data_IF_675170117420
#
_entry.id   IF_675170117420
#
_cell.length_a   1.000
_cell.length_b   1.000
_cell.length_c   1.000
_cell.angle_alpha   90.00
_cell.angle_beta   90.00
_cell.angle_gamma   90.00
#
_symmetry.space_group_name_H-M   'P 1'
#
loop_
_entity.id
_entity.type
_entity.pdbx_description
1 polymer ?
#
# COMPACT_ATOMS: atom_id res chain seq x y z
N UNK A 1 13.46 4.23 -20.70
CA UNK A 1 12.52 3.97 -19.55
C UNK A 1 13.72 4.04 -17.77
N UNK A 2 13.98 4.35 -17.51
CA UNK A 2 14.76 5.07 -16.43
C UNK A 2 14.62 3.43 -15.18
N UNK A 3 15.59 3.17 -14.13
CA UNK A 3 15.66 2.23 -13.23
C UNK A 3 14.15 2.16 -12.44
N UNK A 4 13.73 3.51 -11.73
CA UNK A 4 12.57 3.75 -11.49
C UNK A 4 10.90 3.61 -12.00
N UNK A 5 11.45 3.23 -13.53
CA UNK A 5 9.93 3.33 -13.90
C UNK A 5 9.60 1.72 -14.17
N UNK A 6 11.23 0.71 -14.06
CA UNK A 6 11.04 -0.52 -14.32
C UNK A 6 10.99 -1.18 -12.80
N UNK A 7 11.08 -0.41 -11.65
CA UNK A 7 10.93 -0.90 -10.42
C UNK A 7 9.41 -0.54 -10.18
N UNK A 8 8.57 0.49 -10.40
CA UNK A 8 6.91 0.78 -9.92
C UNK A 8 6.66 -0.01 -10.95
N UNK A 9 6.89 -0.60 -12.30
CA UNK A 9 6.52 -1.18 -13.18
C UNK A 9 6.37 -3.04 -12.62
N UNK A 10 7.57 -3.35 -12.14
CA UNK A 10 7.33 -4.45 -11.55
C UNK A 10 6.90 -4.83 -9.79
N UNK A 11 6.69 -3.54 -9.41
CA UNK A 11 5.80 -3.70 -8.11
C UNK A 11 4.36 -3.91 -8.47
N UNK A 12 3.69 -3.25 -9.98
CA UNK A 12 2.43 -3.01 -10.18
C UNK A 12 2.25 -4.54 -10.53
N UNK A 13 3.18 -4.87 -11.14
CA UNK A 13 2.79 -6.62 -11.79
C UNK A 13 2.97 -7.75 -10.82
N UNK A 14 3.91 -7.28 -9.53
CA UNK A 14 3.81 -8.26 -8.80
C UNK A 14 2.54 -7.83 -7.98
N UNK A 15 1.94 -6.75 -7.84
CA UNK A 15 0.53 -6.68 -6.89
C UNK A 15 -0.23 -7.11 -7.24
N UNK A 16 -0.30 -7.10 -9.07
CA UNK A 16 -1.81 -7.51 -9.25
C UNK A 16 -1.82 -9.21 -9.30
N UNK A 17 -0.61 -9.73 -10.12
CA UNK A 17 -0.17 -11.26 -10.11
C UNK A 17 -0.15 -11.61 -8.68
N UNK A 18 0.38 -10.84 -7.64
CA UNK A 18 -0.03 -11.81 -6.03
C UNK A 18 -1.80 -11.35 -5.65
N UNK A 19 -2.34 -9.93 -5.78
CA UNK A 19 -3.72 -9.98 -6.02
C UNK A 19 -5.47 -10.91 -6.50
N UNK A 20 -4.42 -11.51 -7.71
CA UNK A 20 -5.20 -12.57 -8.61
C UNK A 20 -5.44 -13.65 -8.05
N UNK A 21 -3.73 -14.00 -7.58
CA UNK A 21 -3.50 -15.92 -6.84
C UNK A 21 -4.62 -15.51 -5.01
N UNK A 22 -3.90 -14.61 -4.65
CA UNK A 22 -5.14 -14.81 -3.30
C UNK A 22 -6.44 -14.51 -3.31
N UNK A 23 -6.72 -13.40 -4.38
CA UNK A 23 -8.59 -13.02 -4.17
C UNK A 23 -9.00 -11.85 -2.92
N UNK A 24 -9.62 -11.45 -3.48
CA UNK A 24 -10.37 -9.87 -2.23
C UNK A 24 -10.42 -10.01 -1.24
N UNK A 25 -10.98 -11.37 -1.13
CA UNK A 25 -11.82 -12.13 0.51
C UNK A 25 -10.63 -12.43 1.35
N UNK A 26 -9.80 -12.97 1.05
CA UNK A 26 -8.18 -13.06 1.92
C UNK A 26 -7.34 -11.86 1.84
N UNK A 27 -7.13 -11.15 1.09
CA UNK A 27 -6.97 -9.45 1.03
C UNK A 27 -7.78 -8.86 2.07
N UNK A 28 -9.14 -8.73 2.15
CA UNK A 28 -9.65 -8.29 3.20
C UNK A 28 -9.43 -8.77 4.85
N UNK A 29 -9.86 -9.92 5.07
CA UNK A 29 -9.73 -10.83 5.46
C UNK A 29 -8.08 -10.78 6.63
N UNK A 30 -7.21 -10.46 5.86
CA UNK A 30 -5.79 -10.30 6.27
C UNK A 30 -5.84 -8.91 7.03
N UNK A 31 -6.39 -7.74 6.42
CA UNK A 31 -6.35 -6.40 7.05
C UNK A 31 -7.35 -6.33 7.99
N UNK A 32 -8.56 -6.98 8.41
CA UNK A 32 -9.69 -6.89 8.99
C UNK A 32 -8.94 -7.94 10.23
N UNK A 33 -8.03 -8.61 9.86
CA UNK A 33 -7.99 -9.42 11.36
C UNK A 33 -6.19 -9.01 12.02
N UNK A 34 -5.63 -8.24 11.12
CA UNK A 34 -4.48 -7.25 11.79
C UNK A 34 -5.48 -6.11 12.36
N UNK A 35 -6.43 -5.22 12.34
CA UNK A 35 -6.99 -4.11 13.13
C UNK A 35 -7.70 -5.10 14.37
N UNK A 36 -8.34 -6.14 14.22
CA UNK A 36 -8.75 -6.54 15.43
C UNK A 36 -7.62 -7.20 15.86
N UNK A 37 -6.91 -7.41 15.51
CA UNK A 37 -5.56 -8.32 16.41
C UNK A 37 -5.43 -7.23 16.73
N UNK A 38 -4.70 -6.06 16.69
CA UNK A 38 -4.01 -4.97 17.30
C UNK A 38 -5.10 -4.42 18.44
N UNK A 39 -6.10 -4.24 18.00
CA UNK A 39 -7.55 -3.59 19.29
C UNK A 39 -7.65 -4.83 20.10
N UNK A 40 -7.46 -5.74 19.82
CA UNK A 40 -7.54 -6.94 20.94
C UNK A 40 -6.41 -6.92 21.29
N UNK A 41 -5.02 -6.91 21.24
CA UNK A 41 -3.95 -7.03 21.63
C UNK A 41 -3.44 -5.41 22.86
N UNK A 42 -4.18 -4.66 22.34
CA UNK A 42 -4.06 -3.45 23.01
C UNK A 42 -4.97 -3.69 24.33
N UNK A 43 -5.74 -3.81 24.35
CA UNK A 43 -7.10 -4.09 25.26
C UNK A 43 -6.61 -5.59 26.79
N UNK A 44 -6.16 -6.76 25.87
CA UNK A 44 -5.87 -7.81 26.48
C UNK A 44 -4.78 -8.39 27.13
N UNK A 45 -3.45 -7.43 26.23
CA UNK A 45 -2.31 -8.09 26.92
C UNK A 45 -2.15 -8.12 28.35
N UNK A 46 -3.02 -6.88 29.50
CA UNK A 46 -2.69 -6.68 30.50
C UNK A 46 -3.29 -8.22 31.54
N UNK A 47 -4.27 -8.59 30.77
CA UNK A 47 -4.77 -10.12 31.28
C UNK A 47 -3.76 -11.01 31.32
N UNK A 48 -3.39 -11.18 30.02
CA UNK A 48 -2.48 -12.43 29.61
C UNK A 48 -0.68 -12.21 30.57
N UNK A 49 -0.68 -11.42 30.48
CA UNK A 49 0.86 -10.98 31.39
C UNK A 49 1.00 -11.79 32.69
N UNK A 50 0.00 -11.99 33.71
CA UNK A 50 0.08 -12.38 34.88
C UNK A 50 0.36 -14.08 35.07
N UNK A 51 -0.54 -14.56 33.48
CA UNK A 51 0.37 -15.98 33.62
C UNK A 51 1.68 -16.39 32.75
N UNK A 52 1.84 -15.30 32.11
CA UNK A 52 3.38 -15.36 31.52
C UNK A 52 4.69 -14.73 32.58
N UNK A 53 4.08 -14.30 33.21
CA UNK A 53 5.48 -13.50 34.47
C UNK A 53 6.10 -15.09 35.13
N UNK A 54 5.65 -15.74 35.17
CA UNK A 54 5.80 -17.55 35.55
C UNK A 54 7.14 -18.17 34.95
N UNK A 55 7.19 -17.67 33.49
CA UNK A 55 7.71 -18.06 32.36
C UNK A 55 8.36 -16.73 31.90
N UNK A 56 8.69 -15.11 32.25
CA UNK A 56 9.00 -14.41 31.55
C UNK A 56 9.12 -13.51 32.92
N UNK A 57 9.79 -13.49 33.86
CA UNK A 57 10.24 -12.51 35.30
C UNK A 57 10.22 -11.44 34.55
N UNK A 58 11.07 -10.98 33.28
CA UNK A 58 11.15 -9.64 33.01
C UNK A 58 10.25 -8.84 32.71
N UNK A 59 9.68 -7.73 33.39
CA UNK A 59 8.59 -7.02 33.30
C UNK A 59 8.31 -6.80 31.25
N UNK A 60 8.83 -5.88 30.86
CA UNK A 60 8.90 -5.68 29.46
C UNK A 60 9.07 -6.79 28.68
N UNK A 61 9.35 -7.50 28.50
CA UNK A 61 9.36 -8.93 27.72
C UNK A 61 8.37 -9.50 27.67
N UNK A 62 7.58 -9.03 29.08
CA UNK A 62 6.30 -10.18 29.16
C UNK A 62 5.09 -9.49 28.53
N UNK A 63 5.42 -8.01 28.43
CA UNK A 63 4.35 -7.46 27.92
C UNK A 63 4.18 -7.52 26.55
N UNK A 64 5.39 -7.72 25.58
CA UNK A 64 5.63 -7.48 24.21
C UNK A 64 5.01 -8.83 23.78
N UNK A 65 5.52 -10.01 24.55
CA UNK A 65 5.23 -11.21 24.47
C UNK A 65 3.68 -11.52 24.78
N UNK A 66 3.04 -11.24 25.41
CA UNK A 66 1.27 -11.18 26.01
C UNK A 66 1.12 -10.69 24.44
N UNK A 67 1.83 -9.19 24.51
CA UNK A 67 0.84 -8.42 23.21
C UNK A 67 0.89 -8.94 22.16
N UNK A 68 2.11 -9.89 21.78
CA UNK A 68 2.08 -10.33 20.40
C UNK A 68 1.61 -11.93 20.37
N UNK A 69 1.23 -12.58 21.54
CA UNK A 69 0.37 -13.67 21.73
C UNK A 69 -1.02 -13.46 21.37
N UNK A 70 -1.56 -12.18 21.64
CA UNK A 70 -2.97 -11.98 20.96
C UNK A 70 -3.21 -11.63 20.32
N UNK A 71 -2.19 -10.91 19.77
CA UNK A 71 -2.08 -10.08 17.86
C UNK A 71 -2.40 -11.56 17.23
N UNK A 72 -1.14 -12.39 17.35
CA UNK A 72 -1.56 -13.72 16.45
C UNK A 72 -2.30 -14.21 16.66
N UNK A 73 -3.12 -14.61 17.49
CA UNK A 73 -4.03 -15.48 18.34
C UNK A 73 -5.34 -15.19 17.31
N UNK A 74 -5.53 -13.58 17.42
CA UNK A 74 -6.93 -13.07 16.89
C UNK A 74 -6.76 -13.19 15.44
N UNK A 75 -5.14 -12.65 14.57
CA UNK A 75 -4.78 -12.85 13.30
C UNK A 75 -5.30 -14.02 12.96
N UNK A 76 -5.09 -15.28 13.66
CA UNK A 76 -5.29 -16.67 13.33
C UNK A 76 -6.77 -17.19 13.39
N UNK A 77 -7.37 -16.62 14.67
CA UNK A 77 -8.69 -16.74 14.18
C UNK A 77 -9.80 -16.34 13.16
N UNK A 78 -9.78 -15.18 13.27
CA UNK A 78 -10.50 -14.28 11.72
C UNK A 78 -9.62 -14.88 10.56
N UNK A 79 -8.50 -15.51 10.41
CA UNK A 79 -8.27 -16.57 9.42
C UNK A 79 -9.01 -17.76 8.62
N UNK A 80 -8.98 -17.99 10.55
CA UNK A 80 -9.68 -19.79 10.58
C UNK A 80 -11.22 -18.98 9.81
N UNK A 81 -11.86 -18.04 10.88
CA UNK A 81 -13.24 -18.02 10.61
C UNK A 81 -13.55 -17.66 9.06
N UNK A 82 -12.81 -16.45 8.53
CA UNK A 82 -12.96 -16.29 7.04
C UNK A 82 -12.38 -17.42 6.16
N UNK A 83 -11.79 -18.21 6.81
CA UNK A 83 -11.79 -19.08 5.62
C UNK A 83 -12.42 -20.33 5.58
N UNK A 84 -13.06 -20.49 7.01
CA UNK A 84 -14.68 -21.26 6.89
C UNK A 84 -15.69 -20.76 6.38
N UNK A 85 -16.00 -19.38 6.44
CA UNK A 85 -17.49 -18.72 5.71
C UNK A 85 -17.00 -18.59 3.97
N UNK A 86 -15.66 -18.95 3.69
CA UNK A 86 -15.74 -19.14 2.02
C UNK A 86 -15.87 -20.58 1.48
N UNK A 87 -15.93 -21.38 2.42
CA UNK A 87 -15.71 -23.04 2.52
C UNK A 87 -17.60 -23.17 2.32
N UNK A 88 -18.48 -22.76 3.52
CA UNK A 88 -19.69 -22.49 3.93
C UNK A 88 -20.53 -22.10 2.82
N UNK A 89 -20.33 -20.93 2.28
CA UNK A 89 -20.70 -20.16 1.47
C UNK A 89 -20.48 -20.74 0.04
N UNK A 90 -20.06 -21.46 -0.62
CA UNK A 90 -19.82 -22.41 -1.88
C UNK A 90 -18.81 -21.06 -2.88
N UNK A 91 -18.25 -20.18 -2.30
CA UNK A 91 -18.29 -18.94 -3.20
C UNK A 91 -17.45 -19.48 -3.78
N UNK A 92 -17.18 -20.44 -4.66
CA UNK A 92 -16.77 -20.98 -6.16
C UNK A 92 -17.22 -20.57 -7.10
N UNK A 93 -18.45 -20.26 -7.03
CA UNK A 93 -19.07 -19.84 -8.28
C UNK A 93 -18.85 -18.18 -8.80
N UNK A 94 -18.00 -17.22 -7.46
CA UNK A 94 -17.40 -16.13 -7.52
C UNK A 94 -16.06 -16.46 -7.70
N UNK A 95 -15.43 -17.60 -7.45
CA UNK A 95 -14.04 -17.69 -7.67
C UNK A 95 -13.14 -17.22 -8.44
N UNK A 96 -13.99 -16.75 -9.88
CA UNK A 96 -13.59 -15.73 -10.88
C UNK A 96 -13.32 -14.33 -10.70
N UNK A 97 -14.24 -13.70 -10.00
CA UNK A 97 -14.66 -12.38 -9.92
C UNK A 97 -13.83 -12.30 -8.51
N UNK A 98 -13.61 -12.93 -7.54
CA UNK A 98 -13.07 -12.55 -6.24
C UNK A 98 -11.67 -12.80 -6.20
N UNK A 99 -11.25 -13.26 -7.69
CA UNK A 99 -9.61 -13.37 -8.19
C UNK A 99 -9.50 -11.63 -8.63
N UNK A 100 -10.71 -11.48 -9.69
CA UNK A 100 -10.21 -10.47 -10.62
C UNK A 100 -10.52 -8.86 -9.51
N UNK A 101 -11.51 -9.26 -8.73
CA UNK A 101 -11.50 -7.94 -7.52
C UNK A 101 -9.93 -8.22 -6.75
N UNK A 102 -9.46 -8.86 -6.29
CA UNK A 102 -8.20 -9.51 -5.94
C UNK A 102 -7.16 -9.06 -6.49
N UNK A 103 -7.16 -8.84 -7.74
CA UNK A 103 -6.28 -8.37 -8.91
C UNK A 103 -6.46 -6.47 -8.72
N UNK A 104 -7.20 -5.99 -8.58
CA UNK A 104 -7.52 -4.90 -8.54
C UNK A 104 -6.72 -4.08 -7.56
N UNK A 105 -7.63 -4.86 -6.50
CA UNK A 105 -6.70 -4.77 -4.92
C UNK A 105 -5.77 -4.56 -4.56
N UNK A 106 -4.82 -5.73 -5.49
CA UNK A 106 -3.33 -5.96 -5.53
C UNK A 106 -2.80 -4.64 -6.39
N UNK A 107 -3.47 -3.92 -6.68
CA UNK A 107 -3.18 -3.35 -7.92
C UNK A 107 -3.18 -1.77 -7.18
N UNK A 108 -4.45 -1.52 -6.69
CA UNK A 108 -4.53 -0.67 -5.90
C UNK A 108 -3.40 -0.52 -4.75
N UNK A 109 -3.12 -1.54 -4.01
CA UNK A 109 -1.96 -1.44 -3.22
C UNK A 109 -0.08 -1.52 -3.36
N UNK A 110 -0.05 -2.10 -4.93
CA UNK A 110 1.13 -1.64 -5.30
C UNK A 110 1.37 -0.34 -5.80
N UNK A 111 0.07 0.32 -6.02
CA UNK A 111 0.18 1.95 -6.56
C UNK A 111 0.49 2.87 -5.02
N UNK A 112 -0.24 2.38 -4.31
CA UNK A 112 -0.30 3.06 -2.94
C UNK A 112 1.31 2.49 -3.05
N UNK A 113 2.05 1.71 -2.73
CA UNK A 113 3.21 1.74 -2.10
C UNK A 113 4.51 2.27 -3.04
N UNK A 114 3.94 2.48 -4.63
CA UNK A 114 4.78 2.97 -5.20
C UNK A 114 4.96 5.20 -5.03
N UNK A 115 3.49 5.25 -4.36
CA UNK A 115 3.07 6.62 -4.06
C UNK A 115 3.90 7.31 -3.10
N UNK A 116 4.21 5.92 -2.14
CA UNK A 116 4.81 5.91 -0.33
C UNK A 116 6.29 6.38 -1.27
N UNK A 117 6.94 5.41 -2.17
CA UNK A 117 8.01 5.37 -2.53
C UNK A 117 8.69 6.72 -2.77
N UNK A 118 7.75 7.33 -3.62
CA UNK A 118 7.52 8.69 -4.69
C UNK A 118 8.12 9.39 -3.66
N UNK A 119 6.77 9.66 -2.63
CA UNK A 119 6.63 10.96 -1.33
C UNK A 119 8.25 10.80 -1.06
N UNK A 120 8.37 9.78 -0.41
CA UNK A 120 9.88 9.35 0.32
C UNK A 120 11.17 9.86 -0.47
N UNK A 121 10.91 9.38 -1.56
CA UNK A 121 12.17 9.88 -2.62
C UNK A 121 12.11 11.35 -3.17
N UNK A 122 11.00 12.14 -3.09
CA UNK A 122 11.00 13.70 -3.10
C UNK A 122 10.74 14.78 -2.52
N UNK A 123 10.95 14.12 -0.79
CA UNK A 123 11.13 14.56 0.34
C UNK A 123 12.79 14.63 0.83
N UNK A 124 13.37 13.46 0.09
CA UNK A 124 14.70 13.18 1.25
C UNK A 124 15.62 13.16 0.05
N UNK A 125 15.38 13.31 -1.53
CA UNK A 125 16.44 13.46 -2.94
C UNK A 125 16.23 14.86 -3.04
N UNK A 126 17.39 15.73 -3.17
CA UNK A 126 17.56 16.71 -3.92
C UNK A 126 16.53 16.91 -5.40
N UNK A 127 15.92 17.69 -5.73
CA UNK A 127 14.97 18.28 -7.46
C UNK A 127 15.99 17.66 -8.59
N UNK A 128 17.12 17.78 -8.40
CA UNK A 128 18.32 17.49 -10.01
C UNK A 128 18.40 16.34 -9.96
N UNK A 129 18.47 15.11 -9.39
CA UNK A 129 18.22 13.83 -9.73
C UNK A 129 17.92 12.86 -10.57
N UNK A 130 18.96 12.65 -11.92
CA UNK A 130 18.00 11.85 -13.29
C UNK A 130 17.43 11.14 -13.36
N UNK A 131 17.66 10.28 -11.95
CA UNK A 131 16.30 9.21 -11.80
C UNK A 131 14.97 9.62 -11.35
N UNK A 132 14.87 10.75 -11.05
CA UNK A 132 13.26 11.71 -10.73
C UNK A 132 12.59 12.16 -12.33
N UNK A 133 14.27 12.97 -12.63
CA UNK A 133 13.56 14.03 -13.87
C UNK A 133 13.42 13.46 -15.43
N UNK A 134 13.60 11.78 -15.48
CA UNK A 134 13.62 11.16 -16.57
C UNK A 134 12.34 10.13 -16.59
N UNK A 135 11.52 9.94 -15.46
CA UNK A 135 10.40 9.42 -15.34
C UNK A 135 9.52 9.19 -15.97
N UNK A 136 9.31 8.14 -16.99
CA UNK A 136 7.73 8.61 -17.77
C UNK A 136 6.30 8.43 -16.62
N UNK A 137 6.55 7.27 -16.11
CA UNK A 137 5.54 6.51 -15.16
C UNK A 137 5.15 7.52 -13.90
N UNK A 138 6.02 8.55 -13.51
CA UNK A 138 5.85 9.81 -12.63
C UNK A 138 4.47 10.64 -12.52
N UNK A 139 3.79 11.18 -14.06
CA UNK A 139 2.83 11.43 -14.14
C UNK A 139 1.42 10.94 -14.09
N UNK A 140 1.43 9.48 -14.30
CA UNK A 140 0.56 8.41 -14.19
C UNK A 140 0.22 8.22 -12.77
N UNK A 141 1.16 7.78 -12.16
CA UNK A 141 0.94 7.75 -10.75
C UNK A 141 0.04 9.15 -9.79
N UNK A 142 0.70 10.38 -10.44
CA UNK A 142 -0.27 11.28 -10.02
C UNK A 142 -1.84 11.60 -10.65
N UNK A 143 -1.85 10.60 -11.41
CA UNK A 143 -3.39 10.70 -12.01
C UNK A 143 -4.39 9.50 -10.28
N UNK A 144 -3.63 8.78 -9.93
CA UNK A 144 -4.23 7.79 -9.26
C UNK A 144 -3.96 8.34 -7.41
N UNK A 145 -3.37 9.48 -7.41
CA UNK A 145 -3.41 9.77 -6.19
C UNK A 145 -4.38 11.14 -5.70
N UNK A 146 -4.78 11.27 -6.59
CA UNK A 146 -6.37 12.69 -6.82
C UNK A 146 -7.09 11.81 -6.27
N UNK A 147 -7.45 10.13 -5.87
CA UNK A 147 -8.65 9.87 -5.55
C UNK A 147 -8.35 9.49 -4.21
N UNK A 148 -7.29 9.35 -4.05
CA UNK A 148 -6.48 8.99 -2.61
C UNK A 148 -6.78 10.16 -1.35
N UNK A 149 -6.64 11.47 -2.24
CA UNK A 149 -6.87 12.88 -1.27
C UNK A 149 -7.60 12.90 -0.34
N UNK A 150 -8.76 12.10 -0.23
CA UNK A 150 -9.86 11.71 0.45
C UNK A 150 -9.40 11.06 1.86
N UNK A 151 -8.45 10.20 1.89
CA UNK A 151 -7.85 9.45 3.15
C UNK A 151 -7.02 10.52 3.97
N UNK A 152 -6.31 11.39 2.97
CA UNK A 152 -4.80 11.80 3.85
C UNK A 152 -5.26 13.07 4.78
N UNK A 153 -4.41 13.69 5.57
CA UNK A 153 -5.04 15.06 6.72
C UNK A 153 -4.37 16.00 5.90
N UNK A 154 -5.21 17.11 6.07
CA UNK A 154 -4.78 18.46 5.33
C UNK A 154 -3.88 19.12 6.00
N UNK A 155 -2.86 19.33 6.74
CA UNK A 155 -1.48 19.46 6.23
C UNK A 155 -0.42 19.36 5.49
N UNK A 156 -0.72 17.80 5.24
CA UNK A 156 -0.14 17.29 3.59
C UNK A 156 -0.78 17.97 2.25
N UNK A 157 -1.61 18.07 2.27
CA UNK A 157 -2.59 18.96 1.12
C UNK A 157 -1.80 19.75 0.55
N UNK A 158 -1.82 21.00 1.37
CA UNK A 158 -1.54 22.06 0.65
C UNK A 158 0.28 22.52 0.21
N UNK A 159 1.14 21.40 0.92
CA UNK A 159 2.18 21.20 0.14
C UNK A 159 2.09 20.64 -0.74
N UNK A 160 1.22 19.35 -1.32
CA UNK A 160 1.48 18.72 -2.19
C UNK A 160 0.62 19.27 -3.08
N UNK A 161 -0.48 20.58 -3.18
CA UNK A 161 -1.04 21.16 -4.39
C UNK A 161 0.05 22.10 -4.79
N UNK A 162 0.57 22.73 -3.76
CA UNK A 162 1.64 23.77 -4.33
C UNK A 162 2.83 23.10 -5.06
N UNK A 163 3.13 22.21 -4.61
CA UNK A 163 4.63 21.58 -5.40
C UNK A 163 3.78 20.70 -6.63
N UNK A 164 2.59 20.12 -6.56
CA UNK A 164 2.04 19.76 -8.08
C UNK A 164 2.06 20.84 -9.21
N UNK A 165 1.69 21.78 -8.63
CA UNK A 165 1.33 23.56 -9.86
C UNK A 165 2.99 23.47 -10.17
N UNK A 166 4.01 23.08 -9.77
CA UNK A 166 5.27 23.92 -10.02
C UNK A 166 6.18 22.82 -11.25
N UNK A 167 5.57 21.44 -10.95
CA UNK A 167 6.19 20.36 -11.30
C UNK A 167 5.26 20.87 -12.73
N UNK A 168 4.04 20.60 -13.05
CA UNK A 168 3.20 20.59 -13.75
C UNK A 168 3.41 21.77 -15.07
N UNK A 169 4.06 22.76 -14.28
CA UNK A 169 4.66 23.60 -15.56
C UNK A 169 6.06 23.14 -15.85
N UNK A 170 7.11 23.04 -15.24
CA UNK A 170 8.01 22.39 -16.09
C UNK A 170 7.73 21.00 -16.91
N UNK A 171 7.23 20.45 -16.59
CA UNK A 171 6.96 19.06 -17.40
C UNK A 171 5.89 19.76 -18.67
N UNK A 172 4.90 20.92 -18.38
CA UNK A 172 4.19 20.93 -19.83
C UNK A 172 5.44 21.98 -20.55
N UNK A 173 6.44 22.54 -20.56
CA UNK A 173 7.24 23.01 -21.10
C UNK A 173 8.43 22.31 -21.86
N UNK A 174 8.76 21.19 -21.02
CA UNK A 174 10.08 20.26 -21.43
C UNK A 174 9.04 19.40 -22.32
N UNK A 175 7.97 19.02 -22.63
CA UNK A 175 7.16 18.05 -23.71
C UNK A 175 6.73 19.20 -24.99
N UNK A 176 6.57 20.20 -24.38
CA UNK A 176 5.97 21.07 -25.89
C UNK A 176 7.14 21.61 -26.77
N UNK A 177 8.74 21.72 -26.04
CA UNK A 177 9.56 22.16 -26.93
C UNK A 177 10.35 21.00 -27.52
N UNK A 178 9.85 19.57 -26.87
CA UNK A 178 9.96 18.32 -27.72
C UNK A 178 9.38 17.91 -29.11
N UNK A 179 8.38 18.22 -28.91
CA UNK A 179 7.45 18.13 -29.94
C UNK A 179 7.68 18.86 -31.16
N UNK A 180 7.89 20.17 -30.49
CA UNK A 180 8.28 21.52 -31.83
C UNK A 180 9.30 21.26 -32.07
N UNK A 181 10.35 20.41 -31.62
CA UNK A 181 11.81 19.94 -32.46
C UNK A 181 11.69 18.63 -33.39
N UNK A 182 10.49 17.69 -33.48
CA UNK A 182 10.31 17.08 -33.89
C UNK A 182 9.25 17.14 -35.18
N UNK A 183 8.64 18.38 -35.34
CA UNK A 183 7.97 18.58 -36.60
C UNK A 183 8.62 19.54 -37.69
N UNK A 184 8.63 18.29 -38.63
CA UNK A 184 9.57 19.65 -39.78
C UNK A 184 8.87 21.08 -39.90
N UNK A 185 9.70 21.73 -39.98
CA UNK A 185 9.62 23.10 -40.60
C UNK A 185 8.58 23.11 -42.31
N UNK A 186 7.50 23.05 -42.36
CA UNK A 186 7.06 23.35 -43.58
C UNK A 186 7.14 24.72 -44.33
#
# INVERSE_FOLDING_TARGET
MNGLDIFFLLVLVLGLVRGLFRGLIRELTSILSLIAGFFAANTYYPVLEPYLKPLLPNPPYTQIVSYTLILLTVIAAVFFIGSAIRKLLHITLLGGVDRILGGISGLVKAGLLCSIVLFVMTTFLPDNTPVLRDSQTAPYVHRFTSTVTGLIPDDLRETFDQKSQSLQQSWQEHWLQKLRDTTPKE
#
